data_IF_110343923388
#
_entry.id   IF_110343923388
#
_cell.length_a   1.000
_cell.length_b   1.000
_cell.length_c   1.000
_cell.angle_alpha   90.00
_cell.angle_beta   90.00
_cell.angle_gamma   90.00
#
_symmetry.space_group_name_H-M   'P 1'
#
loop_
_entity.id
_entity.type
_entity.pdbx_description
1 polymer ?
#
# COMPACT_ATOMS: atom_id res chain seq x y z
N UNK A 1 11.79 17.47 8.22
CA UNK A 1 10.79 16.51 8.12
C UNK A 1 11.17 15.29 8.69
N UNK A 2 10.50 14.35 9.48
CA UNK A 2 11.17 13.26 9.77
C UNK A 2 10.71 11.94 8.96
N UNK A 3 11.62 12.17 7.90
CA UNK A 3 10.85 10.37 6.98
C UNK A 3 10.77 9.31 8.01
N UNK A 4 9.83 8.90 7.92
CA UNK A 4 9.64 7.20 8.71
C UNK A 4 11.18 6.92 9.26
N UNK A 5 11.78 7.05 10.27
CA UNK A 5 12.81 6.80 10.80
C UNK A 5 13.66 5.36 10.40
N UNK A 6 14.24 5.41 9.45
CA UNK A 6 15.09 4.23 9.07
C UNK A 6 14.84 3.45 9.93
N UNK A 7 14.43 2.82 11.27
CA UNK A 7 14.05 1.89 11.70
C UNK A 7 12.94 1.29 11.48
N UNK A 8 11.59 2.43 11.66
CA UNK A 8 10.33 2.02 11.34
C UNK A 8 10.20 1.49 9.94
N UNK A 9 10.90 1.81 8.85
CA UNK A 9 10.76 1.59 7.82
C UNK A 9 11.09 -0.19 7.67
N UNK A 10 12.30 -0.13 9.00
CA UNK A 10 13.20 -1.44 9.07
C UNK A 10 12.09 -2.38 9.48
N UNK A 11 11.39 -2.46 10.23
CA UNK A 11 10.36 -2.77 11.08
C UNK A 11 9.14 -3.33 10.35
N UNK A 12 8.53 -2.38 9.18
CA UNK A 12 7.91 -2.91 8.38
C UNK A 12 8.01 -3.90 7.65
N UNK A 13 9.70 -3.90 6.79
CA UNK A 13 10.06 -4.76 6.15
C UNK A 13 10.26 -6.38 7.05
N UNK A 14 10.65 -6.00 8.30
CA UNK A 14 10.68 -6.96 8.93
C UNK A 14 9.21 -8.09 8.75
N UNK A 15 7.88 -7.30 9.24
CA UNK A 15 6.79 -7.51 9.26
C UNK A 15 5.50 -8.04 8.17
N UNK A 16 5.96 -7.00 6.95
CA UNK A 16 5.96 -7.67 5.73
C UNK A 16 6.18 -8.89 5.29
N UNK A 17 7.01 -9.04 5.29
CA UNK A 17 8.02 -10.05 4.67
C UNK A 17 8.51 -11.49 5.77
N UNK A 18 7.39 -11.32 6.68
CA UNK A 18 7.09 -12.82 7.92
C UNK A 18 8.74 -13.11 7.93
N UNK A 19 10.23 -12.13 8.05
CA UNK A 19 11.74 -12.88 7.94
C UNK A 19 11.93 -13.13 9.10
N UNK A 20 10.79 -12.48 10.63
CA UNK A 20 10.92 -12.54 12.11
C UNK A 20 10.43 -14.01 12.51
N UNK A 21 10.10 -14.70 11.48
CA UNK A 21 9.03 -15.86 11.38
C UNK A 21 9.83 -16.58 10.79
N UNK A 22 10.42 -16.79 9.76
CA UNK A 22 10.43 -17.48 8.59
C UNK A 22 11.96 -17.83 9.23
N UNK A 23 12.98 -17.00 9.25
CA UNK A 23 14.58 -17.56 9.55
C UNK A 23 14.60 -18.27 10.42
N UNK A 24 14.04 -18.14 11.58
CA UNK A 24 14.55 -18.73 12.90
C UNK A 24 13.69 -20.31 13.31
N UNK A 25 12.50 -20.52 12.05
CA UNK A 25 12.00 -22.05 11.09
C UNK A 25 13.20 -22.69 10.17
N UNK A 26 13.44 -21.94 9.90
CA UNK A 26 14.53 -22.31 8.69
C UNK A 26 15.80 -23.21 9.67
N UNK A 27 16.38 -21.68 10.93
CA UNK A 27 17.45 -22.48 11.59
C UNK A 27 17.26 -23.59 12.27
N UNK A 28 16.31 -23.92 12.97
CA UNK A 28 15.73 -24.71 14.38
C UNK A 28 15.81 -26.36 13.45
N UNK A 29 15.09 -25.77 11.81
CA UNK A 29 14.87 -26.56 11.48
C UNK A 29 16.50 -27.68 10.60
N UNK A 30 17.19 -26.92 10.38
CA UNK A 30 18.56 -27.17 9.77
C UNK A 30 19.49 -27.64 11.30
N UNK A 31 19.08 -26.84 12.16
CA UNK A 31 20.16 -27.54 13.49
C UNK A 31 19.43 -29.20 14.16
N UNK A 32 18.13 -29.55 14.02
CA UNK A 32 17.65 -30.32 14.35
C UNK A 32 18.00 -31.45 13.66
N UNK A 33 17.83 -30.91 11.87
CA UNK A 33 18.11 -32.11 11.28
C UNK A 33 19.95 -32.54 10.83
N UNK A 34 20.68 -31.22 10.96
CA UNK A 34 22.15 -31.71 11.37
C UNK A 34 22.45 -32.51 12.68
N UNK A 35 21.56 -32.35 13.64
CA UNK A 35 21.56 -33.23 14.46
C UNK A 35 21.28 -34.67 14.16
N UNK A 36 19.86 -34.85 13.90
CA UNK A 36 20.04 -36.34 13.60
C UNK A 36 20.74 -36.72 12.13
N UNK A 37 20.86 -36.59 11.43
CA UNK A 37 21.75 -36.36 10.03
C UNK A 37 23.43 -36.94 10.77
N UNK A 38 23.59 -35.98 11.52
CA UNK A 38 25.13 -36.13 12.50
C UNK A 38 25.00 -37.68 13.20
N UNK A 39 23.97 -38.11 13.87
CA UNK A 39 23.68 -39.44 14.42
C UNK A 39 23.81 -40.54 14.02
N UNK A 40 22.98 -40.29 12.69
CA UNK A 40 22.75 -41.35 11.61
C UNK A 40 23.69 -42.08 11.08
N UNK A 41 24.68 -40.86 10.77
CA UNK A 41 25.69 -40.99 10.58
C UNK A 41 26.54 -42.04 11.16
N UNK A 42 26.97 -41.73 12.46
CA UNK A 42 27.22 -42.58 13.39
C UNK A 42 27.31 -44.15 13.79
N UNK A 43 25.90 -44.59 13.31
CA UNK A 43 25.49 -45.58 13.15
C UNK A 43 25.34 -46.39 12.03
N UNK A 44 25.53 -46.19 11.30
CA UNK A 44 25.97 -46.48 10.04
C UNK A 44 27.42 -47.18 10.16
N UNK A 45 27.20 -48.77 9.30
CA UNK A 45 28.44 -49.59 9.13
C UNK A 45 29.43 -48.73 7.71
N UNK A 46 30.36 -48.69 8.17
CA UNK A 46 31.36 -47.88 7.23
C UNK A 46 31.25 -49.58 6.17
N UNK A 47 32.22 -48.78 4.42
CA UNK A 47 32.42 -49.02 3.81
C UNK A 47 33.87 -49.82 4.20
N UNK A 48 33.61 -51.09 4.52
CA UNK A 48 35.03 -51.74 5.41
C UNK A 48 35.21 -52.84 4.30
N UNK A 49 34.72 -53.54 3.71
CA UNK A 49 34.91 -54.76 2.22
C UNK A 49 35.27 -53.97 1.18
N UNK A 50 36.46 -54.73 0.45
CA UNK A 50 37.11 -54.03 -0.26
C UNK A 50 36.65 -55.16 -1.52
N UNK A 51 36.22 -55.55 -2.90
CA UNK A 51 36.01 -56.26 -3.28
C UNK A 51 36.45 -56.16 -4.61
N UNK A 52 37.71 -57.19 -5.01
CA UNK A 52 38.37 -56.96 -6.33
C UNK A 52 37.18 -57.03 -7.47
N UNK A 53 37.64 -56.36 -8.88
CA UNK A 53 36.77 -56.64 -9.64
C UNK A 53 36.83 -58.43 -10.49
N UNK A 54 35.70 -58.69 -11.37
CA UNK A 54 35.85 -59.81 -11.66
C UNK A 54 34.44 -59.56 -12.54
N UNK A 55 34.33 -60.46 -13.59
CA UNK A 55 33.46 -60.73 -14.74
C UNK A 55 32.06 -61.85 -14.08
N UNK A 56 31.34 -61.06 -14.55
CA UNK A 56 29.77 -62.27 -14.37
C UNK A 56 29.67 -63.46 -15.41
N UNK A 57 28.98 -64.13 -15.05
CA UNK A 57 28.81 -65.55 -15.77
C UNK A 57 28.36 -64.99 -17.69
N UNK A 58 27.18 -64.09 -17.65
CA UNK A 58 27.12 -63.46 -18.97
C UNK A 58 28.02 -62.58 -19.49
N UNK A 59 29.12 -62.48 -18.90
CA UNK A 59 30.71 -61.59 -19.17
C UNK A 59 30.79 -59.94 -19.13
N UNK A 60 30.07 -59.47 -18.28
CA UNK A 60 29.65 -58.11 -18.07
C UNK A 60 30.85 -58.45 -16.92
N UNK A 61 31.70 -57.10 -16.86
CA UNK A 61 32.55 -56.63 -16.15
C UNK A 61 31.93 -55.75 -14.75
N UNK A 62 32.49 -56.04 -13.77
CA UNK A 62 32.32 -55.45 -12.27
C UNK A 62 33.46 -55.38 -11.83
N UNK A 63 33.52 -53.87 -11.52
CA UNK A 63 34.62 -52.81 -11.65
C UNK A 63 34.25 -53.40 -9.97
N UNK A 64 35.94 -53.27 -9.54
CA UNK A 64 36.43 -53.28 -7.59
C UNK A 64 35.08 -52.20 -7.50
N UNK A 65 34.90 -52.49 -5.95
CA UNK A 65 34.05 -51.35 -5.40
C UNK A 65 34.41 -51.79 -4.10
N UNK A 66 34.24 -50.83 -2.80
CA UNK A 66 34.01 -51.03 -1.37
C UNK A 66 32.57 -51.11 -1.01
N UNK A 67 32.26 -52.08 -0.18
CA UNK A 67 30.68 -52.48 0.36
C UNK A 67 30.75 -52.42 1.63
N UNK A 68 29.73 -52.59 2.10
CA UNK A 68 29.64 -52.86 3.42
C UNK A 68 29.63 -54.64 4.12
N UNK A 69 29.84 -54.91 5.42
CA UNK A 69 30.05 -56.33 5.17
C UNK A 69 28.67 -57.24 5.22
N UNK A 70 28.61 -57.91 4.84
CA UNK A 70 27.20 -58.91 4.80
C UNK A 70 26.46 -58.94 6.37
N UNK A 71 25.14 -58.69 6.29
CA UNK A 71 24.20 -58.84 7.19
C UNK A 71 24.45 -57.11 7.77
N UNK A 72 24.74 -56.78 7.53
CA UNK A 72 24.76 -54.79 8.20
C UNK A 72 23.40 -54.25 7.03
N UNK A 73 22.97 -54.60 6.39
CA UNK A 73 21.84 -53.90 5.32
C UNK A 73 20.64 -53.53 6.34
N UNK A 74 19.77 -54.63 7.27
CA UNK A 74 18.97 -54.65 8.07
C UNK A 74 19.17 -53.70 8.64
N UNK A 75 20.53 -53.49 9.63
CA UNK A 75 20.24 -52.67 10.65
C UNK A 75 20.72 -51.70 9.82
N UNK A 76 21.68 -51.01 8.86
CA UNK A 76 21.57 -49.77 7.87
C UNK A 76 20.55 -48.79 7.50
N UNK A 77 19.18 -49.89 7.20
CA UNK A 77 18.16 -48.98 6.51
C UNK A 77 17.36 -48.11 7.33
N UNK A 78 17.22 -48.44 8.42
CA UNK A 78 16.23 -46.94 9.06
C UNK A 78 17.56 -46.14 9.31
N UNK A 79 18.64 -46.03 9.53
CA UNK A 79 19.53 -45.19 9.60
C UNK A 79 19.87 -44.34 7.93
N UNK A 80 20.00 -44.83 6.98
CA UNK A 80 19.86 -44.93 5.73
C UNK A 80 18.83 -43.63 5.24
N UNK A 81 17.80 -44.21 5.70
CA UNK A 81 15.63 -43.28 5.91
C UNK A 81 16.26 -42.39 5.81
N UNK A 82 17.02 -42.43 7.47
CA UNK A 82 16.82 -41.22 8.10
C UNK A 82 17.70 -40.11 7.58
N UNK A 83 19.01 -40.18 7.07
CA UNK A 83 19.95 -39.56 6.91
C UNK A 83 19.65 -38.71 5.05
N UNK A 84 18.23 -39.70 4.38
CA UNK A 84 17.88 -39.10 3.53
C UNK A 84 16.87 -37.91 3.68
N UNK A 85 15.98 -38.35 4.98
CA UNK A 85 15.15 -37.53 5.14
C UNK A 85 15.38 -36.13 5.82
N UNK A 86 16.67 -36.39 6.25
CA UNK A 86 17.48 -35.04 7.12
C UNK A 86 18.09 -34.43 5.41
N UNK A 87 18.52 -35.21 4.99
CA UNK A 87 18.55 -33.89 3.93
C UNK A 87 17.83 -33.09 2.43
N UNK A 88 16.66 -34.22 3.09
CA UNK A 88 15.19 -33.33 2.30
C UNK A 88 15.43 -31.81 2.84
N UNK A 89 14.92 -32.54 4.43
CA UNK A 89 14.68 -31.17 5.66
C UNK A 89 15.84 -29.78 5.44
N UNK A 90 17.16 -30.33 4.90
CA UNK A 90 18.26 -29.58 4.65
C UNK A 90 17.76 -28.27 3.59
N UNK A 91 17.03 -29.06 2.61
CA UNK A 91 17.14 -28.74 0.84
C UNK A 91 15.42 -27.12 1.52
N UNK A 92 14.39 -28.11 2.37
CA UNK A 92 13.47 -27.58 2.96
C UNK A 92 13.80 -26.47 3.47
N UNK A 93 15.39 -26.70 4.88
CA UNK A 93 14.87 -24.95 5.58
C UNK A 93 15.79 -24.03 4.80
N UNK A 94 16.97 -24.44 3.47
CA UNK A 94 17.37 -23.28 2.97
C UNK A 94 16.30 -22.48 1.76
N UNK A 95 15.32 -23.39 1.75
CA UNK A 95 14.10 -22.61 0.89
C UNK A 95 13.56 -21.70 1.26
N UNK A 96 12.76 -22.14 2.62
CA UNK A 96 12.28 -21.09 3.68
C UNK A 96 13.05 -20.06 3.79
N UNK A 97 14.35 -20.04 4.87
CA UNK A 97 15.01 -19.28 4.83
C UNK A 97 15.49 -18.20 3.62
N UNK A 98 15.97 -19.03 2.50
CA UNK A 98 15.90 -17.81 1.50
C UNK A 98 14.56 -17.37 0.79
N UNK A 99 13.93 -17.91 0.89
CA UNK A 99 12.04 -17.40 0.75
C UNK A 99 11.96 -15.90 1.26
N UNK A 100 11.91 -16.30 3.00
CA UNK A 100 11.95 -14.57 3.72
C UNK A 100 12.90 -13.85 3.26
N UNK A 101 14.57 -14.25 3.17
CA UNK A 101 15.45 -12.77 2.59
C UNK A 101 14.86 -12.28 1.41
N UNK A 102 14.58 -13.36 0.10
CA UNK A 102 14.29 -12.79 -0.54
C UNK A 102 12.78 -11.80 -0.55
N UNK A 103 11.92 -11.84 -0.17
CA UNK A 103 10.92 -11.07 0.14
C UNK A 103 10.85 -9.43 0.80
N UNK A 104 12.15 -10.17 2.01
CA UNK A 104 12.43 -8.92 2.60
C UNK A 104 12.91 -7.91 1.67
N UNK A 105 14.08 -8.30 0.70
CA UNK A 105 14.56 -7.92 -0.29
C UNK A 105 14.03 -7.22 -1.31
N UNK A 106 12.81 -7.51 -1.86
CA UNK A 106 11.85 -6.91 -2.83
C UNK A 106 10.76 -6.56 -2.33
N UNK A 107 10.62 -6.09 -0.99
CA UNK A 107 10.14 -5.28 -0.51
C UNK A 107 10.28 -3.79 -1.11
N UNK A 108 9.36 -3.67 -2.18
CA UNK A 108 10.20 -2.20 -2.61
C UNK A 108 9.51 -0.80 -1.28
N UNK A 109 10.43 -0.09 -1.60
CA UNK A 109 10.32 1.10 -0.94
C UNK A 109 9.25 1.73 -0.99
N UNK A 110 8.86 1.69 -2.68
CA UNK A 110 7.15 2.44 -2.78
C UNK A 110 6.48 2.08 -2.19
N UNK A 111 5.71 0.62 -1.67
CA UNK A 111 4.77 0.28 -1.05
C UNK A 111 4.93 0.13 0.33
N UNK A 112 6.27 0.85 1.00
CA UNK A 112 6.27 1.32 2.34
C UNK A 112 5.74 2.66 2.67
N UNK A 113 6.45 3.46 1.59
CA UNK A 113 6.09 4.75 1.47
C UNK A 113 4.45 4.71 1.05
N UNK A 114 3.49 4.28 0.61
CA UNK A 114 2.10 4.31 0.92
C UNK A 114 1.41 4.12 2.05
N UNK A 115 2.28 3.24 2.82
CA UNK A 115 1.64 2.89 4.03
C UNK A 115 1.97 3.91 5.04
N UNK A 116 3.14 4.93 4.93
CA UNK A 116 3.03 6.04 5.74
C UNK A 116 2.47 7.17 5.05
N UNK A 117 2.10 6.64 3.86
CA UNK A 117 1.86 8.47 3.41
C UNK A 117 0.85 9.47 4.34
N UNK A 118 -0.24 8.40 4.75
CA UNK A 118 -1.63 9.18 5.73
C UNK A 118 -0.85 9.63 7.01
N UNK A 119 0.09 8.99 7.75
CA UNK A 119 1.04 9.54 8.93
C UNK A 119 1.86 10.73 8.33
N UNK A 120 2.82 11.06 7.10
CA UNK A 120 3.24 11.89 6.62
C UNK A 120 2.34 12.98 6.53
N UNK A 121 1.81 12.96 5.74
CA UNK A 121 0.47 13.63 5.11
C UNK A 121 0.03 14.34 6.59
N UNK A 122 -0.98 13.74 7.33
CA UNK A 122 -1.07 14.98 9.21
C UNK A 122 -0.09 15.21 9.19
N UNK A 123 1.14 14.65 9.28
CA UNK A 123 2.33 15.72 10.32
C UNK A 123 2.92 16.83 9.61
N UNK A 124 2.41 16.79 8.40
CA UNK A 124 2.29 18.50 7.51
C UNK A 124 1.26 19.07 7.64
N UNK A 125 -0.19 18.57 7.75
CA UNK A 125 -0.72 19.45 8.39
C UNK A 125 -0.55 20.21 9.07
N UNK A 126 -1.05 19.15 10.47
CA UNK A 126 -0.58 19.68 11.41
C UNK A 126 0.68 21.11 11.71
N UNK A 127 1.91 20.78 10.23
CA UNK A 127 2.67 21.83 10.83
C UNK A 127 2.12 23.17 10.16
N UNK A 128 1.48 22.44 8.69
CA UNK A 128 1.14 24.18 7.76
C UNK A 128 -0.13 24.80 8.47
N UNK A 129 -0.61 24.81 9.67
CA UNK A 129 -1.39 25.18 10.08
C UNK A 129 -2.27 26.32 9.38
N UNK A 130 -2.53 25.87 8.64
CA UNK A 130 -3.52 26.30 6.88
C UNK A 130 -5.05 26.53 7.86
N UNK A 131 -5.07 27.91 7.81
CA UNK A 131 -6.51 28.43 7.83
C UNK A 131 -7.22 29.19 6.69
N UNK A 132 -8.10 28.47 5.44
CA UNK A 132 -8.06 29.25 4.74
C UNK A 132 -9.43 30.68 4.57
N UNK A 133 -9.07 31.51 4.14
CA UNK A 133 -9.68 33.02 4.25
C UNK A 133 -10.71 32.72 2.87
N UNK A 134 -11.70 31.95 3.16
CA UNK A 134 -12.81 31.74 1.70
C UNK A 134 -13.87 32.33 2.43
N UNK A 135 -14.17 33.35 1.21
CA UNK A 135 -15.89 34.09 1.30
C UNK A 135 -16.54 33.23 1.40
N UNK A 136 -17.83 33.94 1.62
CA UNK A 136 -19.24 32.92 2.46
C UNK A 136 -19.58 32.38 0.79
N UNK A 137 -20.00 31.24 1.03
CA UNK A 137 -20.32 30.08 -0.09
C UNK A 137 -21.64 30.92 -0.72
N UNK A 138 -21.84 31.34 -1.79
CA UNK A 138 -23.36 31.39 -2.62
C UNK A 138 -23.74 29.85 -2.45
N UNK A 139 -25.38 30.34 -1.96
CA UNK A 139 -25.97 29.47 -1.67
C UNK A 139 -27.17 28.43 -2.42
N UNK A 140 -26.67 28.68 -3.82
CA UNK A 140 -27.12 27.95 -4.98
C UNK A 140 -25.72 27.34 -5.89
N UNK A 141 -24.55 27.40 -4.77
CA UNK A 141 -23.03 27.17 -5.56
C UNK A 141 -22.84 25.90 -4.85
N UNK A 142 -22.71 24.85 -5.32
CA UNK A 142 -22.69 23.44 -5.10
C UNK A 142 -21.29 23.10 -5.29
N UNK A 143 -20.51 22.34 -4.66
CA UNK A 143 -19.54 21.55 -5.06
C UNK A 143 -19.65 19.92 -3.97
N UNK A 144 -19.85 18.71 -4.38
CA UNK A 144 -20.56 17.61 -3.33
C UNK A 144 -18.90 17.36 -3.05
N UNK A 145 -17.51 17.54 -3.00
CA UNK A 145 -16.66 17.36 -1.86
C UNK A 145 -17.15 18.22 -0.72
N UNK A 146 -17.37 19.64 -0.82
CA UNK A 146 -17.94 20.37 0.25
C UNK A 146 -18.73 20.10 0.95
N UNK A 147 -20.01 19.08 0.31
CA UNK A 147 -21.12 19.31 0.81
C UNK A 147 -21.21 18.50 1.95
N UNK A 148 -22.39 18.61 3.18
CA UNK A 148 -22.31 17.76 4.33
C UNK A 148 -22.49 16.35 4.09
N UNK A 149 -23.66 15.92 3.23
CA UNK A 149 -23.72 15.25 3.30
C UNK A 149 -23.73 14.82 1.51
N UNK A 150 -22.50 14.29 0.97
CA UNK A 150 -21.89 13.95 -0.43
C UNK A 150 -22.74 12.76 -0.38
N UNK A 151 -23.20 12.55 -1.99
CA UNK A 151 -23.85 11.54 -2.81
C UNK A 151 -22.79 11.68 -3.75
N UNK A 152 -21.97 9.97 -3.29
CA UNK A 152 -20.96 9.51 -3.98
C UNK A 152 -21.73 9.06 -5.32
N UNK A 153 -23.17 8.36 -5.08
CA UNK A 153 -23.55 7.48 -6.29
C UNK A 153 -24.14 8.13 -7.22
N UNK A 154 -24.39 9.31 -7.37
CA UNK A 154 -24.85 10.44 -8.51
C UNK A 154 -24.03 11.02 -9.43
N UNK A 155 -24.37 10.57 -10.67
CA UNK A 155 -24.12 11.57 -11.78
C UNK A 155 -24.37 12.66 -11.82
N UNK A 156 -24.44 13.85 -11.76
CA UNK A 156 -25.08 15.11 -12.26
C UNK A 156 -24.49 15.38 -14.17
N UNK A 157 -25.30 15.59 -14.54
CA UNK A 157 -25.35 16.05 -16.17
C UNK A 157 -25.75 17.68 -15.94
N UNK A 158 -24.90 18.56 -16.38
CA UNK A 158 -25.62 19.89 -17.07
C UNK A 158 -26.56 20.28 -17.89
N UNK A 159 -27.49 21.28 -17.44
CA UNK A 159 -29.22 21.13 -18.55
C UNK A 159 -28.24 21.75 -19.98
N UNK A 160 -27.51 22.41 -19.77
CA UNK A 160 -27.34 23.16 -21.43
C UNK A 160 -26.44 22.14 -22.04
N UNK A 161 -25.72 21.97 -21.60
CA UNK A 161 -24.61 21.00 -22.08
C UNK A 161 -24.43 19.64 -22.59
N UNK A 162 -25.40 18.94 -21.48
CA UNK A 162 -25.38 17.73 -21.08
C UNK A 162 -24.17 16.62 -20.73
N UNK A 163 -22.80 17.13 -20.63
CA UNK A 163 -21.60 17.23 -20.69
C UNK A 163 -21.86 16.88 -18.78
N UNK A 164 -21.37 15.85 -18.27
CA UNK A 164 -21.19 15.28 -16.98
C UNK A 164 -20.87 16.17 -16.16
N UNK A 165 -20.93 16.41 -14.97
CA UNK A 165 -20.52 17.61 -13.86
C UNK A 165 -19.64 16.64 -13.06
N UNK A 166 -18.08 16.71 -12.93
CA UNK A 166 -17.36 15.97 -11.76
C UNK A 166 -17.60 15.89 -10.60
N UNK A 167 -17.54 15.28 -9.64
CA UNK A 167 -17.51 15.13 -8.41
C UNK A 167 -16.73 16.21 -7.33
N UNK A 168 -15.84 16.54 -8.00
CA UNK A 168 -14.99 17.97 -7.33
C UNK A 168 -15.58 19.28 -7.86
N UNK A 169 -15.88 19.18 -9.03
CA UNK A 169 -16.53 20.65 -10.25
C UNK A 169 -17.85 21.01 -9.01
N UNK A 170 -17.59 22.38 -9.44
CA UNK A 170 -18.80 23.25 -8.49
C UNK A 170 -19.71 23.52 -10.10
N UNK A 171 -20.79 23.30 -9.63
CA UNK A 171 -22.02 23.69 -10.31
C UNK A 171 -23.20 24.53 -9.69
N UNK A 172 -24.05 25.48 -10.34
CA UNK A 172 -24.75 25.64 -10.09
C UNK A 172 -25.95 24.79 -9.99
N UNK A 173 -27.23 24.90 -8.76
CA UNK A 173 -27.97 24.30 -8.76
C UNK A 173 -29.22 25.00 -7.71
N UNK A 174 -30.26 25.25 -8.39
CA UNK A 174 -31.51 25.99 -7.92
C UNK A 174 -32.05 25.61 -7.09
N UNK A 175 -31.89 25.57 -5.85
CA UNK A 175 -32.52 24.59 -4.47
C UNK A 175 -33.70 25.42 -4.01
N UNK A 176 -34.61 26.07 -4.76
CA UNK A 176 -36.07 26.04 -4.80
C UNK A 176 -36.96 25.49 -5.29
N UNK A 177 -36.36 24.59 -6.46
CA UNK A 177 -37.52 23.44 -7.11
C UNK A 177 -36.75 21.93 -6.93
N UNK A 178 -37.91 21.25 -6.19
CA UNK A 178 -37.81 19.43 -5.95
C UNK A 178 -36.98 19.06 -6.98
N UNK A 179 -36.83 19.58 -8.25
CA UNK A 179 -35.72 19.02 -9.00
C UNK A 179 -35.07 20.45 -9.74
N UNK A 180 -34.07 20.04 -9.08
CA UNK A 180 -33.12 21.45 -9.36
C UNK A 180 -32.45 21.44 -10.68
N UNK A 181 -32.55 22.32 -11.40
CA UNK A 181 -31.80 22.68 -12.78
C UNK A 181 -30.07 22.37 -12.12
N UNK A 182 -29.51 22.04 -12.95
CA UNK A 182 -28.19 21.65 -12.71
C UNK A 182 -26.96 22.72 -14.24
N UNK A 183 -26.35 23.20 -13.69
CA UNK A 183 -25.57 23.94 -14.75
C UNK A 183 -23.81 23.99 -14.52
N UNK A 184 -23.06 23.13 -15.19
CA UNK A 184 -22.03 23.14 -14.93
C UNK A 184 -21.26 24.74 -15.03
N UNK A 185 -19.98 25.37 -14.45
CA UNK A 185 -19.69 26.39 -14.38
C UNK A 185 -19.98 27.50 -16.01
N UNK A 186 -19.38 26.55 -16.93
CA UNK A 186 -19.18 27.32 -18.41
C UNK A 186 -20.37 27.49 -18.96
N UNK A 187 -21.21 26.86 -18.48
CA UNK A 187 -23.09 27.29 -19.09
C UNK A 187 -23.73 28.37 -17.71
N UNK A 188 -23.06 28.30 -16.72
CA UNK A 188 -23.55 29.68 -15.50
C UNK A 188 -23.09 30.77 -16.15
N UNK A 189 -21.84 30.99 -16.55
CA UNK A 189 -21.41 32.17 -16.83
C UNK A 189 -21.76 32.72 -18.10
N UNK A 190 -22.48 31.75 -18.98
CA UNK A 190 -23.38 32.37 -20.35
C UNK A 190 -24.67 32.97 -19.98
N UNK A 191 -25.64 32.75 -18.79
CA UNK A 191 -26.88 33.08 -18.12
C UNK A 191 -26.91 33.72 -16.99
N UNK A 192 -25.74 34.13 -16.44
CA UNK A 192 -25.76 35.17 -15.27
C UNK A 192 -25.82 36.61 -15.35
N UNK A 193 -26.84 37.06 -14.90
CA UNK A 193 -26.99 38.64 -14.77
C UNK A 193 -25.94 39.07 -14.00
N UNK A 194 -25.59 40.63 -14.04
CA UNK A 194 -24.17 40.64 -14.05
C UNK A 194 -23.70 40.57 -12.48
N UNK A 195 -24.76 40.96 -11.20
CA UNK A 195 -24.63 40.83 -10.07
C UNK A 195 -24.27 39.77 -9.49
N UNK A 196 -25.00 38.80 -9.58
CA UNK A 196 -24.83 37.23 -9.50
C UNK A 196 -23.99 36.29 -9.61
N UNK A 197 -23.17 36.58 -11.00
CA UNK A 197 -21.95 36.72 -11.73
C UNK A 197 -21.11 37.12 -10.62
N UNK A 198 -20.86 37.94 -9.93
CA UNK A 198 -19.99 38.50 -9.58
C UNK A 198 -19.78 37.47 -8.09
N UNK A 199 -20.62 37.46 -7.34
CA UNK A 199 -20.69 37.09 -6.33
C UNK A 199 -19.74 35.48 -6.46
N UNK A 200 -20.09 34.70 -7.75
CA UNK A 200 -19.78 33.24 -7.78
C UNK A 200 -18.82 33.66 -8.47
N UNK A 201 -17.93 34.49 -9.18
CA UNK A 201 -16.54 34.82 -9.36
C UNK A 201 -15.75 35.15 -8.65
N UNK A 202 -16.09 35.68 -7.47
CA UNK A 202 -15.04 36.26 -6.41
C UNK A 202 -14.86 35.02 -5.05
N UNK A 203 -16.30 34.60 -5.48
CA UNK A 203 -15.86 33.12 -4.40
C UNK A 203 -15.00 31.78 -4.95
N UNK A 204 -15.46 32.07 -5.81
CA UNK A 204 -14.55 30.89 -7.45
C UNK A 204 -12.91 31.48 -7.17
N UNK A 205 -12.82 32.73 -7.23
CA UNK A 205 -11.39 32.86 -7.27
C UNK A 205 -10.80 32.70 -5.89
N UNK A 206 -11.74 33.58 -4.74
CA UNK A 206 -11.00 33.13 -3.28
C UNK A 206 -10.74 31.31 -3.17
N UNK A 207 -11.50 30.66 -3.61
CA UNK A 207 -11.78 29.14 -3.30
C UNK A 207 -10.26 28.44 -3.82
N UNK A 208 -10.25 29.03 -5.67
CA UNK A 208 -8.96 28.50 -6.08
C UNK A 208 -7.76 29.40 -5.68
N UNK A 209 -7.58 30.25 -5.00
CA UNK A 209 -6.27 30.98 -4.75
C UNK A 209 -5.92 30.23 -3.38
N UNK A 210 -6.86 30.11 -2.27
CA UNK A 210 -6.52 29.90 -1.33
C UNK A 210 -6.06 28.07 -1.55
N UNK A 211 -7.17 27.04 -2.13
CA UNK A 211 -6.23 26.24 -2.85
C UNK A 211 -4.61 25.89 -3.40
N UNK A 212 -4.54 27.48 -3.87
CA UNK A 212 -3.12 27.56 -4.75
C UNK A 212 -1.98 27.54 -3.34
N UNK A 213 -2.31 28.67 -2.40
CA UNK A 213 -1.57 28.81 -1.40
C UNK A 213 -1.32 27.56 -0.66
N UNK A 214 -2.70 27.05 -0.23
CA UNK A 214 -2.30 25.59 0.41
C UNK A 214 -1.48 24.07 -0.39
N UNK A 215 -1.30 24.50 -1.70
CA UNK A 215 -0.80 23.71 -2.13
C UNK A 215 1.02 24.16 -1.88
N UNK A 216 1.16 25.38 -2.31
CA UNK A 216 2.87 25.61 -2.15
C UNK A 216 3.04 25.83 -0.96
N UNK A 217 2.23 25.86 -0.01
CA UNK A 217 2.42 25.82 1.49
C UNK A 217 2.55 23.89 1.78
N UNK A 218 2.34 23.40 0.82
CA UNK A 218 2.09 21.82 1.23
C UNK A 218 3.65 21.24 0.35
N UNK A 219 3.96 21.86 -0.79
CA UNK A 219 4.93 21.23 -1.35
C UNK A 219 6.28 22.24 -0.88
N UNK A 220 6.47 23.25 0.02
CA UNK A 220 7.00 24.05 0.95
C UNK A 220 7.60 22.97 1.48
N UNK A 221 6.85 22.48 2.51
CA UNK A 221 6.93 21.53 3.78
C UNK A 221 7.32 19.60 3.08
N UNK A 222 6.42 19.61 2.17
CA UNK A 222 6.73 17.87 1.09
C UNK A 222 8.24 17.87 0.55
N UNK A 223 9.17 17.91 1.47
CA UNK A 223 10.83 17.80 0.34
C UNK A 223 10.65 16.96 -0.45
N UNK A 224 10.81 18.07 -2.16
CA UNK A 224 11.02 17.70 -3.14
C UNK A 224 12.01 16.45 -3.85
N UNK A 225 12.04 15.42 -2.98
CA UNK A 225 13.15 13.98 -3.15
C UNK A 225 12.70 12.90 -3.99
N UNK A 226 11.19 13.01 -4.57
CA UNK A 226 10.96 11.92 -5.21
C UNK A 226 9.86 12.05 -6.68
N UNK A 227 10.55 11.98 -7.51
CA UNK A 227 9.59 12.10 -9.19
C UNK A 227 8.61 11.43 -9.22
N UNK A 228 7.64 11.29 -7.94
CA UNK A 228 6.83 10.37 -8.09
C UNK A 228 5.48 11.41 -7.25
N UNK A 229 5.94 12.76 -7.83
CA UNK A 229 4.86 13.77 -7.50
C UNK A 229 3.66 13.96 -8.02
N UNK A 230 3.57 13.51 -9.27
CA UNK A 230 1.99 13.44 -10.33
C UNK A 230 1.15 12.33 -9.73
N UNK A 231 1.49 11.67 -9.11
CA UNK A 231 0.54 10.69 -8.47
C UNK A 231 -0.82 10.74 -7.62
N UNK A 232 -0.33 11.98 -6.42
CA UNK A 232 -1.17 12.13 -5.42
C UNK A 232 -1.21 13.76 -5.15
N UNK A 233 -1.83 14.67 -6.44
CA UNK A 233 -2.05 15.42 -6.48
C UNK A 233 -3.94 15.83 -6.03
N UNK A 234 -4.26 14.55 -6.05
CA UNK A 234 -6.04 13.94 -5.97
C UNK A 234 -5.78 13.51 -4.03
N UNK A 235 -5.05 13.21 -3.73
CA UNK A 235 -5.05 13.32 -2.35
C UNK A 235 -4.32 14.41 -1.55
N UNK A 236 -3.52 15.23 -2.24
CA UNK A 236 -3.20 16.84 -1.54
C UNK A 236 -4.63 17.31 -1.66
N UNK A 237 -5.35 17.60 -2.71
CA UNK A 237 -6.56 18.23 -2.63
C UNK A 237 -7.90 17.75 -2.11
N UNK A 238 -8.07 16.04 -1.60
CA UNK A 238 -8.70 15.54 -0.64
C UNK A 238 -8.74 16.10 1.15
N UNK A 239 -7.54 16.54 1.18
CA UNK A 239 -7.21 17.64 2.58
C UNK A 239 -7.34 18.83 2.53
N UNK A 240 -7.42 19.54 1.34
CA UNK A 240 -7.73 20.85 1.23
C UNK A 240 -9.43 20.95 1.26
N UNK A 241 -10.07 20.29 0.38
CA UNK A 241 -11.41 20.05 0.28
C UNK A 241 -11.91 19.87 2.10
N UNK A 242 -11.40 18.85 3.01
CA UNK A 242 -11.85 18.39 4.19
C UNK A 242 -11.30 19.88 5.10
N UNK A 243 -10.18 20.68 5.06
CA UNK A 243 -10.32 21.72 5.55
C UNK A 243 -10.80 23.07 5.17
N UNK A 244 -11.53 23.20 4.17
CA UNK A 244 -12.34 24.02 3.44
C UNK A 244 -13.85 23.79 4.13
N UNK A 245 -14.06 22.51 4.05
CA UNK A 245 -15.60 21.81 4.42
C UNK A 245 -16.09 22.40 5.93
N UNK A 246 -14.82 22.07 6.87
CA UNK A 246 -14.82 22.40 8.12
C UNK A 246 -14.73 23.65 8.41
N UNK A 247 -14.26 24.38 7.38
CA UNK A 247 -14.41 26.14 7.63
C UNK A 247 -15.58 26.49 7.45
N UNK A 248 -15.85 26.23 6.19
CA UNK A 248 -17.66 26.26 5.86
C UNK A 248 -18.60 26.08 6.77
N UNK A 249 -18.09 24.69 7.67
CA UNK A 249 -19.38 24.26 8.58
C UNK A 249 -19.43 24.86 9.85
N UNK A 250 -18.34 25.42 10.02
CA UNK A 250 -17.76 26.72 11.09
C UNK A 250 -18.12 27.81 11.00
N UNK A 251 -18.64 28.45 9.88
CA UNK A 251 -19.12 29.34 9.47
C UNK A 251 -20.59 29.41 9.28
N UNK A 252 -21.10 28.37 8.63
CA UNK A 252 -22.42 28.26 8.74
C UNK A 252 -23.15 27.90 10.47
N UNK A 253 -22.45 27.54 11.46
CA UNK A 253 -22.80 27.10 12.67
C UNK A 253 -23.32 28.41 13.63
N UNK A 254 -23.29 29.31 12.72
CA UNK A 254 -23.82 31.19 12.60
C UNK A 254 -24.82 31.50 12.44
N UNK A 255 -25.65 30.39 11.64
CA UNK A 255 -26.91 30.55 10.95
C UNK A 255 -27.51 28.94 10.49
N UNK A 256 -28.61 28.78 11.61
CA UNK A 256 -29.49 27.78 11.49
C UNK A 256 -30.47 27.81 10.31
N UNK A 257 -29.79 26.72 9.09
CA UNK A 257 -30.47 27.19 7.76
C UNK A 257 -30.63 25.44 7.82
N UNK A 258 -31.17 24.74 7.89
CA UNK A 258 -32.19 23.93 7.09
C UNK A 258 -31.69 22.55 7.09
N UNK A 259 -32.30 21.22 7.79
CA UNK A 259 -32.61 20.23 7.22
C UNK A 259 -33.43 20.20 6.08
N UNK A 260 -33.06 20.57 4.62
CA UNK A 260 -33.53 19.81 3.74
C UNK A 260 -33.64 18.47 3.54
N UNK A 261 -34.13 17.32 3.65
CA UNK A 261 -34.28 15.85 3.89
C UNK A 261 -34.46 16.33 2.09
N UNK A 262 -33.27 15.64 1.47
CA UNK A 262 -33.26 14.85 -0.03
C UNK A 262 -33.28 13.50 -0.12
#
# INVERSE_FOLDING_TARGET
MSYPSNYRILVHRFSVSKIHILLPISIIIFIISLHFYSEAGKHLTPYSVHVRGYYRRDGTYVSSHYRRPPGSVTHDAPYESTRNACKTFFFISFIIGGSGIFLFVRAKKSNIFSFYRDEVYQEILNKIEFTPNLLPKPKNLINRKLSKYPNIYKTYYCQDCYNPIKYDDFHYSDLKKSNPNKLCLNCLFKHLDNPQEKEIQEYLLSFYNERKKFIDLFSKHYKKNTKSELEDHDKIFSYFFDIAKKKLIDNSNYGNYIRINF
#
